data_IF_487223275682
#
_entry.id   IF_487223275682
#
_cell.length_a   1.000
_cell.length_b   1.000
_cell.length_c   1.000
_cell.angle_alpha   90.00
_cell.angle_beta   90.00
_cell.angle_gamma   90.00
#
_symmetry.space_group_name_H-M   'P 1'
#
loop_
_entity.id
_entity.type
_entity.pdbx_description
1 polymer ?
#
# COMPACT_ATOMS: atom_id res chain seq x y z
N UNK A 1 27.51 30.15 -8.34
CA UNK A 1 26.16 29.57 -8.26
C UNK A 1 26.80 28.63 -8.22
N UNK A 2 25.91 27.27 -6.80
CA UNK A 2 26.38 25.58 -7.59
C UNK A 2 24.87 25.56 -7.94
N UNK A 3 24.84 24.90 -9.31
CA UNK A 3 23.74 24.21 -9.92
C UNK A 3 23.05 23.32 -9.15
N UNK A 4 21.60 22.79 -8.91
CA UNK A 4 20.90 21.75 -8.40
C UNK A 4 20.84 20.87 -9.42
N UNK A 5 21.29 19.87 -8.64
CA UNK A 5 21.21 18.76 -9.33
C UNK A 5 20.06 18.07 -8.94
N UNK A 6 19.16 17.37 -10.43
CA UNK A 6 18.05 16.72 -10.51
C UNK A 6 18.18 15.45 -10.47
N UNK A 7 17.41 14.76 -9.31
CA UNK A 7 17.49 12.95 -9.24
C UNK A 7 15.96 12.28 -9.65
N UNK A 8 16.13 11.35 -10.57
CA UNK A 8 14.68 10.56 -10.40
C UNK A 8 14.43 9.08 -9.57
N UNK A 9 13.59 8.65 -9.21
CA UNK A 9 13.33 7.84 -8.29
C UNK A 9 12.76 6.46 -8.62
N UNK A 10 12.46 5.47 -8.54
CA UNK A 10 11.37 5.02 -9.77
C UNK A 10 11.73 3.40 -8.99
N UNK A 11 9.92 2.87 -8.10
CA UNK A 11 9.70 2.08 -7.48
C UNK A 11 8.78 0.82 -8.07
N UNK A 12 9.26 -0.09 -9.19
CA UNK A 12 8.71 -1.35 -9.37
C UNK A 12 7.99 -2.01 -8.66
N UNK A 13 6.69 -2.20 -8.58
CA UNK A 13 6.20 -3.33 -7.98
C UNK A 13 5.47 -4.04 -8.94
N UNK A 14 5.81 -5.45 -8.76
CA UNK A 14 5.66 -6.41 -10.04
C UNK A 14 4.07 -6.98 -9.64
N UNK A 15 4.52 -7.72 -8.29
CA UNK A 15 3.06 -8.88 -7.92
C UNK A 15 3.54 -8.79 -6.25
N UNK A 16 1.65 -9.36 -5.77
CA UNK A 16 1.32 -9.35 -4.75
C UNK A 16 1.09 -11.34 -5.12
N UNK A 17 1.52 -11.33 -3.25
CA UNK A 17 1.45 -13.29 -3.14
C UNK A 17 1.03 -12.81 -1.34
N UNK A 18 0.24 -13.85 -1.46
CA UNK A 18 -0.18 -14.48 -0.15
C UNK A 18 -0.68 -13.26 1.02
N UNK A 19 -1.30 -11.83 0.31
CA UNK A 19 -1.92 -10.64 1.70
C UNK A 19 -2.71 -10.87 2.13
N UNK A 20 -2.28 -10.76 3.26
CA UNK A 20 -3.56 -10.70 4.96
C UNK A 20 -4.75 -10.21 4.06
N UNK A 21 -5.51 -10.39 4.83
CA UNK A 21 -7.39 -10.54 4.90
C UNK A 21 -7.25 -9.13 5.54
N UNK A 22 -7.82 -7.89 5.25
CA UNK A 22 -8.06 -6.88 6.19
C UNK A 22 -9.12 -6.72 6.17
N UNK A 23 -10.11 -6.70 4.95
CA UNK A 23 -11.84 -6.70 5.18
C UNK A 23 -11.75 -8.01 5.79
N UNK A 24 -12.88 -7.86 7.23
CA UNK A 24 -13.66 -8.63 7.71
C UNK A 24 -14.66 -9.18 6.94
N UNK A 25 -15.30 -8.14 6.32
CA UNK A 25 -16.50 -8.72 5.16
C UNK A 25 -16.51 -9.99 4.74
N UNK A 26 -15.48 -8.75 3.32
CA UNK A 26 -15.23 -9.72 2.05
C UNK A 26 -14.37 -10.94 2.25
N UNK A 27 -13.70 -11.23 2.99
CA UNK A 27 -12.57 -11.93 2.96
C UNK A 27 -11.71 -11.87 2.10
N UNK A 28 -11.59 -10.02 2.08
CA UNK A 28 -10.21 -9.96 0.80
C UNK A 28 -9.57 -8.95 1.29
N UNK A 29 -8.71 -8.11 0.20
CA UNK A 29 -8.35 -7.09 0.92
C UNK A 29 -8.16 -6.31 -0.48
N UNK A 30 -7.78 -5.10 -0.48
CA UNK A 30 -8.08 -4.09 -1.84
C UNK A 30 -6.54 -3.63 -1.69
N UNK A 31 -5.43 -4.27 -1.55
CA UNK A 31 -3.86 -3.39 -1.58
C UNK A 31 -3.52 -2.72 -2.64
N UNK A 32 -3.12 -1.99 -2.01
CA UNK A 32 -2.02 -0.71 -3.15
C UNK A 32 -0.70 -0.20 -2.53
N UNK A 33 -0.01 0.42 -3.37
CA UNK A 33 1.45 0.83 -2.57
C UNK A 33 1.34 2.34 -2.23
N UNK A 34 2.06 3.10 -1.01
CA UNK A 34 2.22 3.94 -1.69
C UNK A 34 3.61 4.45 -1.13
N UNK A 35 4.51 5.16 -2.04
CA UNK A 35 5.32 5.90 -1.91
C UNK A 35 6.14 6.73 -1.37
N UNK A 36 6.93 7.02 -0.38
CA UNK A 36 6.99 8.61 0.23
C UNK A 36 8.60 8.83 0.60
N UNK A 37 9.00 10.03 0.02
CA UNK A 37 10.27 10.26 0.04
C UNK A 37 10.50 11.77 0.00
N UNK A 38 10.84 13.09 0.45
CA UNK A 38 11.27 14.08 0.97
C UNK A 38 9.95 14.57 0.68
N UNK A 39 8.78 14.42 1.20
CA UNK A 39 6.82 15.00 1.27
C UNK A 39 6.76 14.37 0.33
N UNK A 40 7.25 14.14 -1.00
CA UNK A 40 6.61 13.79 -2.30
C UNK A 40 5.87 12.56 -2.01
N UNK A 41 4.67 11.75 -2.33
CA UNK A 41 4.03 11.17 -1.99
C UNK A 41 3.32 10.67 -3.41
N UNK A 42 3.99 9.14 -3.85
CA UNK A 42 2.77 8.97 -5.04
C UNK A 42 2.44 7.62 -4.50
N UNK A 43 0.67 7.29 -5.17
CA UNK A 43 0.60 5.93 -4.88
C UNK A 43 -0.05 4.84 -6.31
N UNK A 44 -0.08 3.89 -6.22
CA UNK A 44 -1.05 3.08 -6.69
C UNK A 44 -2.18 2.91 -6.84
N UNK A 45 -3.30 2.76 -8.11
CA UNK A 45 -4.52 2.15 -7.59
C UNK A 45 -4.84 0.81 -6.93
N UNK A 46 -5.62 1.14 -6.20
CA UNK A 46 -6.01 -0.32 -5.38
C UNK A 46 -6.48 -1.34 -6.02
N UNK A 47 -5.72 -2.87 -6.22
CA UNK A 47 -6.62 -4.04 -6.74
C UNK A 47 -7.52 -4.63 -5.82
N UNK A 48 -8.93 -4.49 -6.20
CA UNK A 48 -9.98 -4.57 -5.75
C UNK A 48 -10.38 -6.60 -5.72
N UNK A 49 -10.00 -6.85 -4.30
CA UNK A 49 -10.23 -7.98 -3.83
C UNK A 49 -9.20 -8.99 -4.53
N UNK A 50 -8.80 -8.73 -4.24
CA UNK A 50 -6.90 -9.72 -4.66
C UNK A 50 -6.09 -9.80 -3.56
N UNK A 51 -5.99 -10.90 -3.11
CA UNK A 51 -5.04 -11.54 -2.29
C UNK A 51 -3.26 -11.80 -2.90
N UNK A 52 -3.91 -12.14 -4.05
CA UNK A 52 -2.40 -12.48 -5.22
C UNK A 52 -2.62 -11.64 -6.24
N UNK A 53 -2.10 -10.66 -6.59
CA UNK A 53 -2.31 -10.04 -8.13
C UNK A 53 -1.23 -9.25 -8.66
N UNK A 54 -0.94 -9.65 -10.26
CA UNK A 54 0.03 -9.12 -11.24
C UNK A 54 -0.12 -7.39 -10.80
N UNK A 55 0.66 -6.81 -10.68
CA UNK A 55 0.27 -5.15 -10.57
C UNK A 55 1.17 -4.71 -11.37
N UNK A 56 2.48 -4.97 -11.62
CA UNK A 56 3.12 -4.29 -13.01
C UNK A 56 3.03 -2.66 -13.31
N UNK A 57 3.46 -1.97 -12.10
CA UNK A 57 3.72 -0.71 -12.19
C UNK A 57 4.46 -0.11 -11.93
N UNK A 58 5.04 0.86 -12.57
CA UNK A 58 6.61 1.98 -12.02
C UNK A 58 5.81 2.97 -11.00
N UNK A 59 6.29 3.48 -9.96
CA UNK A 59 6.58 4.45 -9.66
C UNK A 59 7.19 5.28 -9.68
N UNK A 60 7.09 6.67 -10.43
CA UNK A 60 8.39 7.39 -10.83
C UNK A 60 8.16 8.55 -9.81
N UNK A 61 9.19 9.03 -8.86
CA UNK A 61 9.50 10.41 -8.58
C UNK A 61 10.59 11.55 -8.59
N UNK A 62 10.37 12.50 -9.43
CA UNK A 62 11.15 13.47 -9.20
C UNK A 62 11.88 13.82 -8.03
N UNK A 63 13.26 13.92 -7.41
CA UNK A 63 14.11 14.38 -6.52
C UNK A 63 14.25 15.51 -7.13
N UNK A 64 15.01 16.78 -5.95
CA UNK A 64 15.65 17.67 -6.09
C UNK A 64 16.44 17.57 -5.20
N UNK A 65 18.07 17.89 -5.20
CA UNK A 65 19.32 18.09 -4.30
C UNK A 65 19.57 19.23 -4.01
N UNK A 66 19.74 20.17 -2.01
CA UNK A 66 19.96 19.24 -1.46
C UNK A 66 18.44 18.48 -1.62
N UNK A 67 18.95 16.88 -0.13
CA UNK A 67 18.35 16.27 0.09
C UNK A 67 17.89 16.22 1.88
N UNK A 68 16.64 16.67 2.38
CA UNK A 68 16.42 16.84 3.86
C UNK A 68 16.83 14.87 4.82
N UNK A 69 16.45 14.21 4.11
CA UNK A 69 16.38 12.72 4.28
C UNK A 69 16.62 11.68 2.81
N UNK A 70 17.38 10.70 3.49
CA UNK A 70 18.00 9.11 3.18
C UNK A 70 17.07 8.15 2.77
N UNK A 71 16.29 8.50 3.78
CA UNK A 71 14.84 7.39 4.06
C UNK A 71 13.72 7.60 3.15
N UNK A 72 13.48 6.20 2.01
CA UNK A 72 12.46 6.25 0.91
C UNK A 72 11.58 4.87 1.79
N UNK A 73 10.52 5.67 2.01
CA UNK A 73 9.36 4.61 2.67
C UNK A 73 8.44 4.32 1.75
N UNK A 74 8.20 2.82 1.70
CA UNK A 74 7.61 2.36 0.57
C UNK A 74 6.50 1.81 1.84
N UNK A 75 5.05 2.56 2.21
CA UNK A 75 3.91 2.04 2.32
C UNK A 75 3.27 0.67 1.68
N UNK A 76 2.91 -0.25 2.60
CA UNK A 76 1.59 -1.27 1.72
C UNK A 76 0.43 -1.28 2.87
N UNK A 77 -0.38 -0.84 2.28
CA UNK A 77 -1.92 -0.59 2.67
C UNK A 77 -3.10 -0.80 2.18
N UNK A 78 -4.27 -1.30 2.68
CA UNK A 78 -5.26 -2.17 2.10
C UNK A 78 -6.50 -0.58 2.22
N UNK A 79 -7.04 -0.72 1.42
CA UNK A 79 -7.68 0.59 0.58
C UNK A 79 -9.53 0.47 1.40
N UNK A 80 -9.64 0.73 2.29
CA UNK A 80 -10.89 0.63 3.08
C UNK A 80 -11.58 1.56 2.21
N UNK A 81 -12.89 1.17 1.88
CA UNK A 81 -14.39 2.00 1.83
C UNK A 81 -14.52 2.36 2.69
N UNK A 82 -14.19 3.40 4.11
CA UNK A 82 -14.86 4.27 5.00
C UNK A 82 -16.60 4.03 4.31
N UNK A 83 -17.71 3.52 3.96
CA UNK A 83 -18.77 3.60 4.11
C UNK A 83 -19.56 4.41 5.56
N UNK A 84 -18.70 6.01 5.72
CA UNK A 84 -19.30 6.89 6.84
C UNK A 84 -20.39 6.91 6.59
N UNK A 85 -20.54 6.16 8.41
CA UNK A 85 -22.16 5.60 8.61
C UNK A 85 -23.21 6.56 8.34
N UNK A 86 -23.45 7.44 7.30
CA UNK A 86 -24.07 8.08 6.86
C UNK A 86 -25.22 7.35 6.46
N UNK A 87 -24.84 6.01 5.67
CA UNK A 87 -25.87 5.63 4.52
C UNK A 87 -26.88 4.50 6.10
N UNK A 88 -26.68 4.27 7.16
CA UNK A 88 -27.74 4.14 7.90
C UNK A 88 -29.07 5.22 8.62
N UNK A 89 -27.76 6.22 8.75
CA UNK A 89 -28.67 7.59 9.50
C UNK A 89 -29.20 8.23 7.92
N UNK A 90 -28.95 8.54 6.63
CA UNK A 90 -29.72 8.75 5.43
C UNK A 90 -31.18 7.60 5.64
N UNK A 91 -30.73 6.36 5.95
CA UNK A 91 -32.01 5.13 5.48
C UNK A 91 -32.69 5.28 6.78
N UNK A 92 -32.65 5.48 7.81
CA UNK A 92 -33.03 5.89 9.46
C UNK A 92 -34.22 7.46 8.89
N UNK A 93 -33.26 8.34 8.40
CA UNK A 93 -33.95 9.63 8.34
C UNK A 93 -34.90 9.24 7.02
N UNK A 94 -34.72 8.73 5.97
CA UNK A 94 -35.45 8.82 4.91
C UNK A 94 -36.83 8.04 5.21
N UNK A 95 -36.85 6.73 6.33
CA UNK A 95 -37.86 5.77 6.79
C UNK A 95 -38.60 6.50 7.63
N UNK A 96 -38.17 7.44 8.41
CA UNK A 96 -38.66 8.00 9.47
C UNK A 96 -39.55 9.31 8.72
N UNK A 97 -38.91 10.19 7.81
CA UNK A 97 -39.61 11.28 6.97
C UNK A 97 -40.62 10.47 5.91
N UNK A 98 -40.74 9.53 5.68
CA UNK A 98 -41.79 8.93 4.93
C UNK A 98 -42.86 8.75 5.50
N UNK A 99 -42.43 7.83 6.90
CA UNK A 99 -43.32 7.76 7.94
C UNK A 99 -44.46 8.95 8.51
N UNK A 100 -43.08 9.90 8.86
CA UNK A 100 -43.71 11.08 9.20
C UNK A 100 -45.08 11.87 8.27
N UNK A 101 -44.07 11.55 6.78
CA UNK A 101 -44.99 12.07 5.55
C UNK A 101 -46.19 11.39 5.45
N UNK A 102 -46.12 9.97 5.71
CA UNK A 102 -47.23 9.32 5.42
C UNK A 102 -48.60 9.54 6.91
N UNK A 103 -48.00 9.80 7.96
CA UNK A 103 -48.94 10.36 8.79
C UNK A 103 -49.49 11.92 8.73
N UNK A 104 -48.60 12.61 8.36
CA UNK A 104 -48.86 14.10 7.76
C UNK A 104 -49.91 14.04 6.21
N UNK A 105 -49.50 13.55 5.43
CA UNK A 105 -50.74 13.05 4.43
C UNK A 105 -52.35 12.51 4.82
N UNK A 106 -52.56 12.02 6.17
CA UNK A 106 -53.79 12.31 6.44
C UNK A 106 -54.56 12.66 7.06
N UNK A 107 -53.70 13.98 7.71
CA UNK A 107 -54.94 15.09 7.92
C UNK A 107 -54.03 16.84 7.26
N UNK A 108 -55.26 17.05 6.52
CA UNK A 108 -54.83 19.13 6.09
C UNK A 108 -54.43 18.99 4.53
N UNK A 109 -55.36 19.40 3.76
CA UNK A 109 -55.49 20.37 2.36
C UNK A 109 -54.88 21.51 2.94
N UNK A 110 -53.70 22.16 3.54
CA UNK A 110 -53.49 23.71 3.53
C UNK A 110 -52.08 23.76 2.71
N UNK A 111 -52.27 24.81 1.57
CA UNK A 111 -51.10 25.66 1.00
C UNK A 111 -49.90 25.49 1.18
N UNK A 112 -49.25 24.98 0.19
CA UNK A 112 -48.13 25.28 -0.17
C UNK A 112 -47.71 26.89 -0.75
N UNK A 113 -46.80 27.58 0.35
CA UNK A 113 -45.74 28.46 -0.14
C UNK A 113 -44.68 28.75 0.63
N UNK A 114 -43.59 29.24 0.83
CA UNK A 114 -42.61 29.67 1.66
C UNK A 114 -41.81 28.45 2.39
N UNK A 115 -41.19 27.58 1.71
CA UNK A 115 -39.75 27.33 2.74
C UNK A 115 -38.36 27.03 1.26
N UNK A 116 -38.43 28.04 0.45
CA UNK A 116 -36.88 28.61 0.11
C UNK A 116 -36.13 28.89 1.13
N UNK A 117 -34.63 28.85 1.04
CA UNK A 117 -33.45 29.34 1.82
C UNK A 117 -32.99 29.29 3.31
N UNK A 118 -32.81 27.48 3.14
CA UNK A 118 -31.59 27.48 4.09
C UNK A 118 -31.00 26.22 3.92
N UNK A 119 -30.50 26.01 2.71
CA UNK A 119 -29.11 25.41 2.67
C UNK A 119 -27.95 25.42 3.00
N UNK A 120 -28.19 26.05 4.59
CA UNK A 120 -26.36 26.23 4.45
C UNK A 120 -25.67 24.66 4.14
N UNK A 121 -24.10 25.49 3.96
CA UNK A 121 -23.47 24.30 3.37
C UNK A 121 -22.99 23.68 4.84
N UNK A 122 -23.60 22.22 4.92
CA UNK A 122 -22.70 21.48 6.02
C UNK A 122 -20.65 21.24 5.20
N UNK A 123 -20.02 22.17 5.57
CA UNK A 123 -18.88 21.80 5.24
C UNK A 123 -18.73 20.48 5.86
N UNK A 124 -18.67 19.33 4.76
CA UNK A 124 -18.06 17.95 5.47
C UNK A 124 -16.77 18.35 5.95
N UNK A 125 -16.50 18.20 7.28
CA UNK A 125 -15.48 17.53 7.80
C UNK A 125 -14.93 16.50 7.42
N UNK A 126 -14.28 16.09 6.29
CA UNK A 126 -14.06 14.21 5.45
C UNK A 126 -13.05 14.03 6.84
N UNK A 127 -13.60 13.31 7.05
CA UNK A 127 -13.11 12.62 8.36
C UNK A 127 -11.98 11.67 8.06
N UNK A 128 -10.74 12.04 8.50
CA UNK A 128 -9.87 11.52 8.01
C UNK A 128 -9.56 10.17 7.83
N UNK A 129 -9.80 9.87 6.67
CA UNK A 129 -9.96 7.64 6.57
C UNK A 129 -8.43 7.83 6.51
N UNK A 130 -8.76 6.61 7.48
CA UNK A 130 -7.16 5.98 8.09
C UNK A 130 -7.33 4.31 7.63
N UNK A 131 -6.63 4.05 6.55
CA UNK A 131 -6.53 3.12 5.57
C UNK A 131 -5.76 1.98 6.80
N UNK A 132 -5.79 1.09 6.27
CA UNK A 132 -5.19 -0.25 7.21
C UNK A 132 -3.98 0.04 6.98
N UNK A 133 -3.28 -0.04 7.89
CA UNK A 133 -1.51 -0.84 6.86
C UNK A 133 -1.35 -2.10 7.34
N UNK A 134 -0.53 -2.16 6.57
CA UNK A 134 -0.17 -3.63 6.36
C UNK A 134 1.37 -4.05 6.71
N UNK A 135 2.24 -3.02 6.16
CA UNK A 135 3.51 -3.15 6.42
C UNK A 135 4.50 -2.09 5.96
N UNK A 136 5.14 -1.69 6.29
CA UNK A 136 6.49 -0.25 5.80
C UNK A 136 7.66 -1.05 5.63
N UNK A 137 8.21 -1.11 4.41
CA UNK A 137 10.00 -1.20 4.14
C UNK A 137 10.36 0.47 3.97
N UNK A 138 11.61 0.65 4.41
CA UNK A 138 12.08 1.45 4.45
C UNK A 138 13.53 0.99 3.99
N UNK A 139 13.92 2.38 2.85
CA UNK A 139 15.22 1.71 2.07
C UNK A 139 16.09 2.96 2.34
N UNK A 140 17.49 3.05 1.55
CA UNK A 140 18.57 4.37 1.85
C UNK A 140 18.07 4.69 0.49
N UNK A 141 18.58 6.12 0.35
CA UNK A 141 18.61 6.66 -1.19
C UNK A 141 19.93 6.73 -1.49
N UNK A 142 20.54 6.95 -0.65
CA UNK A 142 22.04 6.45 -0.67
C UNK A 142 22.58 5.44 -1.41
N UNK A 143 22.45 4.47 -0.85
CA UNK A 143 22.18 2.87 -1.85
C UNK A 143 21.38 3.18 -3.23
N UNK A 144 19.71 3.35 -3.54
CA UNK A 144 19.28 3.22 -4.58
C UNK A 144 19.92 4.36 -5.35
N UNK A 145 20.93 5.14 -5.25
CA UNK A 145 21.82 5.85 -5.76
C UNK A 145 22.87 5.85 -6.94
N UNK A 146 23.76 4.82 -6.18
CA UNK A 146 24.99 4.40 -6.31
C UNK A 146 24.67 3.89 -6.95
N UNK A 147 23.65 2.92 -7.22
CA UNK A 147 23.24 1.65 -7.92
C UNK A 147 23.12 1.50 -9.30
N UNK A 148 22.31 2.52 -9.71
CA UNK A 148 22.26 3.01 -11.30
C UNK A 148 20.57 2.17 -11.91
N UNK A 149 20.72 1.62 -13.13
CA UNK A 149 20.05 1.09 -13.93
C UNK A 149 20.22 -0.29 -13.29
N UNK A 150 21.43 -0.71 -13.35
CA UNK A 150 22.15 -2.23 -13.25
C UNK A 150 22.50 -2.74 -11.89
N UNK A 151 22.55 -1.81 -10.88
CA UNK A 151 22.97 -2.57 -9.65
C UNK A 151 21.77 -2.16 -8.12
N UNK A 152 20.93 -1.67 -8.98
CA UNK A 152 19.50 -0.92 -8.34
C UNK A 152 19.25 -2.09 -6.81
N UNK A 153 18.75 -1.67 -5.94
CA UNK A 153 18.23 -2.65 -5.48
C UNK A 153 17.39 -3.94 -6.26
N UNK A 154 18.22 -5.51 -6.14
CA UNK A 154 17.83 -6.27 -6.99
C UNK A 154 16.39 -6.39 -6.88
N UNK A 155 15.49 -6.94 -8.01
CA UNK A 155 14.01 -7.55 -7.50
C UNK A 155 14.19 -8.36 -6.63
N UNK A 156 13.49 -8.59 -5.76
CA UNK A 156 13.14 -9.32 -4.29
C UNK A 156 12.05 -9.26 -3.48
N UNK A 157 11.59 -10.27 -2.85
CA UNK A 157 10.42 -10.55 -2.49
C UNK A 157 10.59 -9.92 -0.64
N UNK A 158 9.65 -8.90 -0.77
CA UNK A 158 9.53 -8.18 1.23
C UNK A 158 8.24 -8.46 1.44
N UNK A 159 8.95 -9.48 2.41
CA UNK A 159 7.82 -10.31 3.48
C UNK A 159 7.52 -9.50 4.14
N UNK A 160 6.24 -9.25 4.21
CA UNK A 160 5.28 -8.23 5.18
C UNK A 160 5.19 -8.80 6.97
N UNK A 161 5.06 -8.15 7.69
CA UNK A 161 4.67 -9.23 9.15
C UNK A 161 4.86 -7.73 9.85
N UNK A 162 3.04 -8.07 11.05
CA UNK A 162 2.28 -7.17 11.33
C UNK A 162 2.15 -7.96 13.16
N UNK A 163 1.55 -6.98 13.86
CA UNK A 163 1.17 -7.57 14.69
C UNK A 163 0.18 -8.99 14.81
N UNK A 164 0.58 -10.25 15.99
CA UNK A 164 -0.81 -11.14 16.19
C UNK A 164 -2.12 -11.08 15.85
N UNK A 165 -2.85 -11.68 15.08
CA UNK A 165 -4.35 -11.79 14.99
C UNK A 165 -4.95 -11.57 16.49
N UNK A 166 -5.86 -10.60 16.44
CA UNK A 166 -6.53 -10.07 17.98
C UNK A 166 -5.33 -9.21 18.90
N UNK A 167 -4.06 -8.92 18.87
CA UNK A 167 -3.62 -8.15 19.45
C UNK A 167 -4.31 -6.37 19.30
N UNK A 168 -4.59 -5.97 20.16
CA UNK A 168 -4.64 -4.39 20.10
C UNK A 168 -4.19 -3.51 21.14
N UNK A 169 -3.92 -2.22 20.77
CA UNK A 169 -2.97 -1.48 21.87
C UNK A 169 -1.42 -0.99 20.99
N UNK A 170 -1.41 0.33 21.89
CA UNK A 170 -0.19 0.93 21.40
C UNK A 170 0.93 -0.13 20.85
N UNK A 171 1.81 -0.82 21.61
CA UNK A 171 2.23 -1.98 20.79
C UNK A 171 1.96 -2.62 19.43
N UNK A 172 0.81 -3.32 19.33
CA UNK A 172 0.62 -3.66 18.11
C UNK A 172 0.60 -2.23 16.99
N UNK A 173 0.05 -1.68 17.18
CA UNK A 173 0.22 -0.38 16.46
C UNK A 173 1.50 0.10 16.07
N UNK A 174 2.47 0.11 16.89
CA UNK A 174 3.67 0.00 16.68
C UNK A 174 4.46 -0.87 15.34
N UNK A 175 4.13 -2.10 15.68
CA UNK A 175 4.40 -3.27 15.05
C UNK A 175 3.61 -3.05 13.45
N UNK A 176 2.24 -2.67 13.27
CA UNK A 176 1.79 -2.52 12.10
C UNK A 176 2.22 -1.74 11.55
N UNK A 177 2.88 -0.40 12.09
CA UNK A 177 3.13 0.98 11.68
C UNK A 177 4.61 0.80 11.05
N UNK A 178 5.37 -0.82 11.37
CA UNK A 178 6.50 -1.56 10.99
C UNK A 178 7.47 -0.42 11.75
N UNK A 179 7.40 0.41 12.80
CA UNK A 179 7.98 0.73 14.08
C UNK A 179 9.01 -0.38 14.71
N UNK A 180 7.95 -1.18 14.85
CA UNK A 180 8.48 -2.43 15.73
C UNK A 180 8.16 -3.81 14.51
N UNK A 181 9.16 -4.78 14.62
CA UNK A 181 9.11 -6.16 13.58
C UNK A 181 7.62 -6.77 14.48
N UNK A 182 7.17 -6.69 13.21
CA UNK A 182 5.95 -7.82 13.70
C UNK A 182 6.54 -9.53 13.31
N UNK A 183 5.90 -10.21 14.30
CA UNK A 183 5.56 -11.64 14.13
C UNK A 183 4.58 -12.46 13.44
N UNK A 184 3.92 -11.75 12.82
CA UNK A 184 2.34 -12.39 11.98
C UNK A 184 2.46 -12.06 11.07
N UNK A 185 2.97 -13.02 9.78
CA UNK A 185 3.10 -12.89 8.83
C UNK A 185 1.83 -12.36 7.60
N UNK A 186 2.00 -11.30 7.29
CA UNK A 186 0.88 -10.35 6.00
C UNK A 186 0.95 -10.50 4.66
N UNK A 187 1.67 -11.37 4.49
CA UNK A 187 1.90 -11.30 2.70
C UNK A 187 3.50 -10.76 2.08
N UNK A 188 3.72 -11.49 1.06
CA UNK A 188 4.83 -11.21 0.16
C UNK A 188 4.66 -10.23 -1.10
N UNK A 189 5.26 -9.19 -1.37
CA UNK A 189 5.40 -8.32 -2.51
C UNK A 189 7.00 -8.40 -2.98
N UNK A 190 6.93 -8.62 -4.14
CA UNK A 190 7.73 -8.35 -5.57
C UNK A 190 8.08 -6.64 -5.67
N UNK A 191 9.34 -6.60 -5.56
CA UNK A 191 9.59 -5.20 -5.40
C UNK A 191 10.69 -5.22 -5.74
N UNK A 192 11.05 -3.99 -6.73
CA UNK A 192 12.74 -3.93 -7.23
C UNK A 192 12.49 -1.50 -7.50
N UNK A 193 14.10 -1.41 -6.48
CA UNK A 193 14.10 -0.25 -6.90
C UNK A 193 14.70 0.53 -7.45
N UNK A 194 14.93 1.96 -7.98
CA UNK A 194 16.13 2.44 -8.82
C UNK A 194 16.40 3.94 -8.92
N UNK A 195 17.46 4.39 -8.57
CA UNK A 195 17.85 5.54 -8.48
C UNK A 195 18.72 6.23 -9.77
N UNK A 196 18.49 7.17 -10.92
CA UNK A 196 18.95 7.48 -12.02
C UNK A 196 18.59 9.16 -11.66
N UNK A 197 19.86 9.75 -11.37
CA UNK A 197 20.47 11.13 -12.17
C UNK A 197 19.58 11.39 -13.47
N UNK A 198 19.55 12.41 -13.11
CA UNK A 198 18.85 13.15 -14.67
C UNK A 198 19.64 13.89 -14.82
N UNK A 199 20.84 14.10 -15.71
CA UNK A 199 21.85 15.20 -16.90
C UNK A 199 21.32 16.14 -17.10
N UNK A 200 22.26 17.24 -16.54
CA UNK A 200 21.79 18.47 -17.21
C UNK A 200 21.17 18.83 -18.67
N UNK A 201 19.82 18.58 -18.90
CA UNK A 201 19.90 19.05 -20.59
C UNK A 201 17.99 18.47 -20.70
N UNK A 202 17.70 17.45 -19.86
CA UNK A 202 16.20 17.10 -19.93
C UNK A 202 15.15 18.24 -19.51
N UNK A 203 14.74 19.34 -20.15
CA UNK A 203 13.74 20.14 -19.41
C UNK A 203 12.36 18.99 -19.45
N UNK A 204 12.18 18.05 -18.69
CA UNK A 204 10.83 17.21 -18.36
C UNK A 204 10.11 18.20 -17.19
N UNK A 205 8.95 18.31 -17.48
CA UNK A 205 8.40 19.42 -16.07
C UNK A 205 8.34 18.14 -15.05
N UNK A 206 8.47 18.64 -14.25
CA UNK A 206 8.81 17.60 -12.85
C UNK A 206 7.00 16.91 -12.49
N UNK A 207 6.44 15.91 -13.20
CA UNK A 207 5.57 15.48 -13.18
C UNK A 207 5.50 14.20 -12.56
N UNK A 208 5.34 13.61 -10.82
CA UNK A 208 5.20 12.15 -10.65
C UNK A 208 3.79 11.78 -11.36
N UNK A 209 4.80 10.36 -12.03
CA UNK A 209 3.65 9.24 -12.70
C UNK A 209 3.72 7.67 -12.11
N UNK A 210 2.75 7.05 -12.61
CA UNK A 210 2.48 5.98 -12.47
C UNK A 210 2.16 4.74 -13.88
N UNK A 211 3.35 4.76 -14.18
CA UNK A 211 2.99 3.74 -15.83
C UNK A 211 3.19 2.46 -15.27
N UNK A 212 2.93 1.72 -16.64
CA UNK A 212 2.89 0.36 -16.77
C UNK A 212 3.97 -0.04 -16.89
N UNK A 213 4.68 -1.63 -16.34
CA UNK A 213 5.91 -1.72 -16.42
C UNK A 213 5.85 -3.04 -16.97
N UNK A 214 6.60 -2.93 -18.10
CA UNK A 214 7.17 -4.31 -18.65
C UNK A 214 7.87 -5.23 -18.27
N UNK A 215 7.45 -6.52 -17.60
CA UNK A 215 7.97 -7.63 -17.27
C UNK A 215 8.41 -8.36 -17.93
N UNK A 216 9.66 -8.89 -17.45
CA UNK A 216 10.10 -10.31 -17.77
C UNK A 216 10.43 -11.56 -16.92
N UNK A 217 9.34 -12.05 -17.38
CA UNK A 217 8.87 -13.10 -16.19
C UNK A 217 10.58 -14.24 -15.59
N UNK A 218 10.88 -14.16 -16.77
CA UNK A 218 12.53 -14.94 -16.61
C UNK A 218 13.30 -13.96 -15.81
N UNK A 219 13.18 -13.00 -15.68
CA UNK A 219 13.77 -11.94 -14.56
C UNK A 219 13.02 -11.90 -12.86
N UNK A 220 11.79 -13.25 -12.68
CA UNK A 220 11.36 -12.81 -11.91
C UNK A 220 12.69 -13.98 -11.00
N UNK A 221 13.05 -13.46 -9.42
CA UNK A 221 13.61 -14.32 -8.58
C UNK A 221 12.53 -15.06 -7.71
N UNK A 222 13.09 -16.70 -8.25
CA UNK A 222 13.02 -18.03 -7.53
C UNK A 222 11.74 -17.77 -6.08
N UNK A 223 10.48 -17.39 -5.42
CA UNK A 223 10.05 -17.35 -4.30
C UNK A 223 10.47 -18.12 -3.71
N UNK A 224 11.95 -17.87 -3.04
CA UNK A 224 12.59 -19.13 -1.78
C UNK A 224 10.86 -18.69 -0.53
N UNK A 225 10.37 -19.85 -0.91
CA UNK A 225 9.27 -20.83 0.38
C UNK A 225 10.04 -20.23 1.69
N UNK A 226 10.01 -19.43 2.19
CA UNK A 226 10.26 -19.24 3.82
C UNK A 226 9.59 -20.15 4.86
N UNK A 227 9.17 -21.53 4.72
CA UNK A 227 8.21 -22.19 5.87
C UNK A 227 9.06 -21.85 6.96
N UNK A 228 8.24 -20.68 7.53
CA UNK A 228 9.05 -20.22 9.32
C UNK A 228 8.11 -22.01 10.14
N UNK A 229 9.17 -23.16 10.04
CA UNK A 229 9.27 -23.89 11.05
C UNK A 229 8.95 -23.52 12.44
N UNK A 230 8.08 -22.95 12.83
CA UNK A 230 7.43 -22.75 14.27
C UNK A 230 7.70 -24.42 14.86
N UNK A 231 8.99 -24.69 15.45
CA UNK A 231 9.04 -25.73 16.06
C UNK A 231 8.72 -26.38 17.23
N UNK A 232 7.95 -26.99 17.72
CA UNK A 232 7.42 -28.01 18.81
C UNK A 232 7.46 -29.53 18.44
N UNK A 233 8.41 -30.14 17.52
CA UNK A 233 8.56 -31.36 17.89
C UNK A 233 9.67 -31.41 16.61
N UNK A 234 10.72 -32.17 16.94
CA UNK A 234 11.94 -32.86 16.55
C UNK A 234 11.32 -33.40 15.26
N UNK A 235 11.64 -33.30 13.81
CA UNK A 235 11.83 -33.95 12.60
C UNK A 235 13.26 -33.35 11.98
N UNK A 236 13.44 -34.41 11.65
CA UNK A 236 14.72 -34.25 11.25
C UNK A 236 15.53 -33.47 9.80
N UNK A 237 16.21 -33.13 9.89
CA UNK A 237 16.63 -32.19 8.68
C UNK A 237 17.06 -33.06 7.53
N UNK A 238 15.74 -33.22 6.19
CA UNK A 238 16.66 -33.19 4.51
C UNK A 238 17.15 -32.68 4.14
N UNK A 239 18.67 -32.06 4.17
CA UNK A 239 19.66 -31.26 3.53
C UNK A 239 19.04 -32.11 2.07
N UNK A 240 18.28 -31.46 1.45
CA UNK A 240 17.93 -32.09 -0.46
C UNK A 240 18.48 -30.73 -1.40
N UNK A 241 20.47 -31.11 -1.20
CA UNK A 241 21.53 -30.69 -2.00
C UNK A 241 22.80 -31.14 -2.29
N UNK A 242 22.49 -31.90 -3.56
CA UNK A 242 24.01 -32.11 -3.69
C UNK A 242 24.01 -33.95 -4.08
N UNK A 243 23.69 -33.99 -5.11
CA UNK A 243 24.46 -35.36 -6.16
C UNK A 243 26.10 -34.91 -6.17
N UNK A 244 26.74 -35.92 -4.93
CA UNK A 244 28.17 -35.87 -5.15
C UNK A 244 28.33 -37.59 -6.08
N UNK A 245 28.87 -37.22 -6.89
CA UNK A 245 29.35 -38.50 -7.60
C UNK A 245 31.09 -38.51 -6.84
N UNK A 246 30.64 -40.21 -6.34
CA UNK A 246 32.36 -40.33 -6.26
C UNK A 246 32.71 -41.16 -7.10
N UNK A 247 33.63 -40.94 -8.13
CA UNK A 247 34.07 -42.03 -8.57
C UNK A 247 35.06 -42.72 -7.80
N UNK A 248 34.86 -44.56 -8.05
CA UNK A 248 36.36 -45.21 -7.05
C UNK A 248 37.15 -45.66 -7.97
N UNK A 249 37.98 -45.11 -8.07
CA UNK A 249 39.39 -46.09 -8.34
C UNK A 249 39.17 -47.74 -7.70
#
# INVERSE_FOLDING_TARGET
EKKKKKGTFGVYVWRYEHMAVADRTSQTSDPYVQVEFAAAKVKTAPLKKKLTADVRKCLSLKVMEPLMGDQIKVWFKDWDIVESHNIHIYIWIYTCIQVLNNMLRSNCHINEEKKKKKRGLMNKDMGVQEDDILGIKTFSWTTAKTSGEAEGYPTHWIHLYGAPDLESGELADKMNKGILEGCWYRGSVLLRLFGKHIEEGEESEAKQDVTDAIWNEAMAPATERWILQVGSLLISFIRSSFFLSISLC
#
